data_IF_616542621388
#
_entry.id   IF_616542621388
#
_cell.length_a   1.000
_cell.length_b   1.000
_cell.length_c   1.000
_cell.angle_alpha   90.00
_cell.angle_beta   90.00
_cell.angle_gamma   90.00
#
_symmetry.space_group_name_H-M   'P 1'
#
loop_
_entity.id
_entity.type
_entity.pdbx_description
1 polymer ?
#
# COMPACT_ATOMS: atom_id res chain seq x y z
N UNK A 1 15.57 -4.08 -22.13
CA UNK A 1 15.86 -4.60 -23.11
C UNK A 1 17.24 -3.29 -23.34
N UNK A 2 17.44 -2.07 -23.67
CA UNK A 2 18.37 -1.40 -23.72
C UNK A 2 19.44 -1.76 -22.53
N UNK A 3 19.08 -1.56 -21.66
CA UNK A 3 20.21 -2.03 -20.27
C UNK A 3 21.23 -3.10 -20.34
N UNK A 4 20.38 -3.79 -20.91
CA UNK A 4 20.99 -5.58 -21.18
C UNK A 4 21.70 -5.64 -22.34
N UNK A 5 21.99 -4.74 -23.27
CA UNK A 5 22.44 -4.70 -24.66
C UNK A 5 24.29 -3.67 -24.25
N UNK A 6 23.63 -2.36 -23.21
CA UNK A 6 24.68 -1.48 -22.65
C UNK A 6 25.53 -1.85 -22.02
N UNK A 7 25.54 -3.79 -21.42
CA UNK A 7 26.04 -4.26 -20.42
C UNK A 7 26.74 -5.48 -21.87
N UNK A 8 26.70 -5.73 -22.71
CA UNK A 8 27.26 -6.27 -23.70
C UNK A 8 26.25 -7.44 -23.83
N UNK A 9 25.47 -7.68 -23.32
CA UNK A 9 24.47 -9.32 -24.32
C UNK A 9 24.11 -8.70 -24.96
N UNK A 10 23.75 -9.50 -26.40
CA UNK A 10 22.75 -9.76 -27.31
C UNK A 10 21.56 -9.42 -27.19
N UNK A 11 20.95 -8.64 -28.13
CA UNK A 11 19.39 -8.28 -28.09
C UNK A 11 18.35 -9.84 -27.58
N UNK A 12 19.03 -10.88 -28.24
CA UNK A 12 17.72 -12.10 -28.19
C UNK A 12 18.44 -12.59 -26.24
N UNK A 13 20.10 -12.38 -26.03
CA UNK A 13 19.96 -12.83 -24.79
C UNK A 13 19.33 -11.91 -23.52
N UNK A 14 19.07 -10.40 -24.21
CA UNK A 14 18.37 -9.49 -23.07
C UNK A 14 16.67 -9.85 -23.47
N UNK A 15 16.44 -9.82 -24.08
CA UNK A 15 14.96 -10.64 -23.83
C UNK A 15 14.45 -11.90 -23.56
N UNK A 16 15.63 -12.70 -23.82
CA UNK A 16 15.41 -13.85 -22.83
C UNK A 16 15.07 -13.81 -21.57
N UNK A 17 16.47 -13.12 -20.93
CA UNK A 17 16.23 -12.78 -19.45
C UNK A 17 15.49 -11.83 -18.88
N UNK A 18 14.83 -10.84 -19.59
CA UNK A 18 13.88 -10.19 -18.90
C UNK A 18 12.86 -11.29 -19.35
N UNK A 19 12.17 -11.90 -20.49
CA UNK A 19 11.18 -12.87 -20.12
C UNK A 19 11.04 -13.21 -18.99
N UNK A 20 12.30 -14.26 -19.05
CA UNK A 20 12.31 -14.97 -17.74
C UNK A 20 12.29 -14.43 -16.30
N UNK A 21 12.53 -12.92 -15.69
CA UNK A 21 12.47 -12.44 -15.18
C UNK A 21 11.22 -11.78 -15.10
N UNK A 22 10.34 -11.64 -15.82
CA UNK A 22 9.04 -10.78 -15.56
C UNK A 22 8.14 -12.08 -14.93
N UNK A 23 8.48 -13.47 -16.00
CA UNK A 23 7.76 -14.69 -15.55
C UNK A 23 7.83 -15.14 -13.79
N UNK A 24 8.88 -15.04 -13.67
CA UNK A 24 9.18 -15.21 -11.98
C UNK A 24 8.86 -14.10 -11.46
N UNK A 25 8.64 -13.22 -11.48
CA UNK A 25 7.84 -11.51 -10.86
C UNK A 25 6.57 -11.87 -10.96
N UNK A 26 6.10 -12.42 -11.99
CA UNK A 26 4.60 -12.38 -11.87
C UNK A 26 3.99 -13.21 -11.40
N UNK A 27 5.11 -14.86 -11.15
CA UNK A 27 4.21 -15.54 -10.23
C UNK A 27 4.75 -15.10 -8.84
N UNK A 28 5.94 -14.47 -8.61
CA UNK A 28 6.14 -14.46 -6.58
C UNK A 28 5.00 -13.15 -6.59
N UNK A 29 4.42 -12.48 -7.69
CA UNK A 29 3.34 -11.26 -7.69
C UNK A 29 2.05 -11.99 -7.21
N UNK A 30 1.94 -12.69 -7.92
CA UNK A 30 0.25 -13.42 -7.56
C UNK A 30 0.50 -14.32 -6.40
N UNK A 31 1.83 -14.87 -5.85
CA UNK A 31 1.69 -14.89 -4.45
C UNK A 31 1.34 -14.46 -3.45
N UNK A 32 1.76 -13.01 -3.43
CA UNK A 32 2.26 -11.93 -2.95
C UNK A 32 0.52 -11.49 -3.00
N UNK A 33 -0.11 -11.60 -3.75
CA UNK A 33 -1.67 -11.30 -3.49
C UNK A 33 -2.33 -12.23 -2.83
N UNK A 34 -2.41 -13.51 -3.42
CA UNK A 34 -3.01 -14.36 -2.14
C UNK A 34 -2.51 -14.40 -0.82
N UNK A 35 -1.37 -14.48 -0.27
CA UNK A 35 -1.20 -14.38 0.98
C UNK A 35 -1.67 -12.98 1.05
N UNK A 36 -1.50 -11.61 0.50
CA UNK A 36 -2.55 -10.60 1.64
C UNK A 36 -4.18 -10.82 1.69
N UNK A 37 -4.44 -11.59 0.64
CA UNK A 37 -5.95 -11.72 0.66
C UNK A 37 -6.33 -13.07 1.96
N UNK A 38 -5.27 -13.48 2.19
CA UNK A 38 -5.62 -14.79 2.74
C UNK A 38 -5.97 -14.25 4.48
N UNK A 39 -4.93 -12.75 4.65
CA UNK A 39 -5.27 -11.86 5.76
C UNK A 39 -6.91 -11.37 6.06
N UNK A 40 -7.26 -11.43 4.71
CA UNK A 40 -9.13 -10.42 4.90
C UNK A 40 -9.79 -11.79 6.10
N UNK A 41 -9.26 -13.08 5.86
CA UNK A 41 -10.13 -14.08 6.70
C UNK A 41 -9.91 -13.94 8.13
N UNK A 42 -8.54 -13.03 8.57
CA UNK A 42 -8.95 -12.96 10.15
C UNK A 42 -9.88 -11.70 10.67
N UNK A 43 -10.12 -12.42 12.04
CA UNK A 43 -11.26 -11.35 12.63
C UNK A 43 -10.45 -10.81 13.41
N UNK A 44 -9.16 -10.30 13.57
CA UNK A 44 -8.92 -9.24 13.91
C UNK A 44 -8.81 -7.94 13.34
N UNK A 45 -8.68 -6.42 14.17
CA UNK A 45 -8.89 -5.82 13.03
C UNK A 45 -7.89 -5.38 11.80
N UNK A 46 -8.44 -5.28 10.64
CA UNK A 46 -7.89 -4.82 9.55
C UNK A 46 -7.41 -3.86 8.98
N UNK A 47 -6.32 -3.60 9.16
CA UNK A 47 -5.61 -1.72 8.58
C UNK A 47 -4.66 -2.73 6.85
N UNK A 48 -5.76 -1.70 5.98
CA UNK A 48 -4.88 -0.93 4.75
C UNK A 48 -3.61 -0.27 4.98
N UNK A 49 -2.73 -0.62 4.44
CA UNK A 49 -1.54 0.56 4.60
C UNK A 49 -1.30 0.72 3.11
N UNK A 50 -1.73 1.78 2.69
CA UNK A 50 -1.40 2.24 1.34
C UNK A 50 0.00 3.02 1.56
N UNK A 51 0.89 2.05 0.43
CA UNK A 51 1.65 3.42 -0.06
C UNK A 51 2.91 2.64 -1.05
N UNK A 52 3.85 2.84 -1.69
CA UNK A 52 4.49 2.34 -2.47
C UNK A 52 5.54 1.42 -1.77
N UNK A 53 5.81 0.13 -3.08
CA UNK A 53 6.76 -0.82 -2.05
C UNK A 53 7.95 -0.15 -1.83
N UNK A 54 8.60 0.21 -2.30
CA UNK A 54 9.82 0.83 -1.82
C UNK A 54 10.14 1.49 -0.08
N UNK A 55 8.36 2.34 0.36
CA UNK A 55 7.78 2.46 1.77
C UNK A 55 7.27 1.11 2.15
N UNK A 56 6.72 0.32 1.72
CA UNK A 56 6.11 -0.65 2.52
C UNK A 56 6.96 -1.67 2.90
N UNK A 57 7.80 -1.67 2.43
CA UNK A 57 9.02 -3.06 2.75
C UNK A 57 10.40 -2.44 3.21
N UNK A 58 10.64 -0.84 3.56
CA UNK A 58 11.53 -0.27 4.18
C UNK A 58 11.86 -0.72 5.45
N UNK A 59 13.07 -0.80 5.93
CA UNK A 59 13.49 -1.19 6.93
C UNK A 59 13.04 -0.36 8.20
N UNK A 60 13.16 1.20 7.77
CA UNK A 60 13.33 1.91 8.83
C UNK A 60 11.69 3.13 8.85
N UNK A 61 10.55 2.53 7.79
CA UNK A 61 9.26 3.20 7.12
C UNK A 61 8.24 2.52 7.16
N UNK A 62 8.27 1.48 6.31
CA UNK A 62 7.51 0.29 6.42
C UNK A 62 7.23 -0.36 7.64
N UNK A 63 8.62 -1.42 7.87
CA UNK A 63 8.40 -2.31 8.28
C UNK A 63 8.18 -2.23 10.12
N UNK A 64 8.75 -1.06 10.71
CA UNK A 64 8.00 -0.65 12.10
C UNK A 64 7.11 -0.24 11.90
N UNK A 65 6.03 0.49 10.91
CA UNK A 65 4.31 0.36 10.95
C UNK A 65 4.06 -1.19 10.82
N UNK A 66 4.36 -1.82 10.13
CA UNK A 66 4.05 -3.14 10.04
C UNK A 66 3.89 -3.69 10.98
N UNK A 67 4.86 -3.83 11.96
CA UNK A 67 5.25 -4.17 13.47
C UNK A 67 4.44 -3.62 14.50
N UNK A 68 4.24 -2.46 14.27
CA UNK A 68 3.43 -1.46 15.38
C UNK A 68 1.86 -1.68 15.46
N UNK A 69 1.27 -1.70 13.93
CA UNK A 69 0.09 -2.68 13.60
C UNK A 69 -0.40 -4.07 14.19
N UNK A 70 0.63 -5.28 14.58
CA UNK A 70 0.50 -6.40 14.48
C UNK A 70 0.57 -6.21 16.18
N UNK A 71 1.88 -5.44 16.67
CA UNK A 71 1.85 -5.55 18.04
C UNK A 71 0.31 -4.91 18.63
N UNK A 72 -0.50 -4.13 18.32
CA UNK A 72 -1.52 -3.53 18.45
C UNK A 72 -2.85 -4.32 18.39
N UNK A 73 -2.45 -6.07 17.91
CA UNK A 73 -3.56 -7.14 17.92
C UNK A 73 -4.19 -6.66 16.50
N UNK A 74 -3.86 -5.89 15.26
CA UNK A 74 -4.74 -5.72 14.33
C UNK A 74 -3.25 -6.14 12.95
N UNK A 75 -4.10 -6.46 11.96
CA UNK A 75 -4.15 -7.52 10.72
C UNK A 75 -3.15 -6.15 9.68
N UNK A 76 -2.08 -5.83 9.40
CA UNK A 76 -1.62 -5.07 8.17
C UNK A 76 -1.88 -5.82 6.52
N UNK A 77 -2.70 -5.09 6.18
CA UNK A 77 -2.89 -5.35 4.50
C UNK A 77 -1.72 -4.55 3.68
N UNK A 78 -0.99 -4.89 2.86
CA UNK A 78 -0.67 -4.00 1.94
C UNK A 78 -1.13 -3.51 0.72
N UNK A 79 -0.64 -2.96 0.16
CA UNK A 79 -1.68 -2.14 -0.70
C UNK A 79 -0.78 -2.43 -2.50
N UNK A 80 0.15 -3.35 -2.22
CA UNK A 80 0.80 -3.48 -3.73
C UNK A 80 0.48 -5.38 -3.97
N UNK A 81 -0.90 -5.71 -3.02
CA UNK A 81 -0.96 -6.94 -3.15
C UNK A 81 -2.35 -6.96 -4.37
N UNK A 82 -1.95 -6.54 -5.61
CA UNK A 82 -3.55 -6.07 -6.78
C UNK A 82 -2.37 -6.09 -7.82
N UNK A 83 -3.36 -6.86 -8.79
CA UNK A 83 -3.39 -6.40 -10.01
C UNK A 83 -3.31 -5.37 -10.88
N UNK A 84 -1.75 -4.88 -11.35
CA UNK A 84 -1.29 -3.59 -11.62
C UNK A 84 -2.35 -3.23 -13.03
N UNK A 85 -3.02 -4.31 -13.69
CA UNK A 85 -4.19 -3.76 -14.82
C UNK A 85 -5.41 -3.13 -14.43
N UNK A 86 -5.99 -4.19 -13.34
CA UNK A 86 -7.04 -4.04 -13.06
C UNK A 86 -7.00 -2.62 -12.05
N UNK A 87 -6.32 -2.72 -10.94
CA UNK A 87 -5.98 -1.81 -10.64
C UNK A 87 -6.05 -0.07 -10.81
N UNK A 88 -4.92 -0.32 -11.93
CA UNK A 88 -5.00 1.13 -13.07
C UNK A 88 -6.88 1.26 -13.56
N UNK A 89 -7.43 0.88 -13.48
CA UNK A 89 -8.85 0.95 -14.15
C UNK A 89 -9.74 0.75 -12.69
N UNK A 90 -9.50 0.33 -11.59
CA UNK A 90 -10.18 0.24 -10.17
C UNK A 90 -9.98 2.06 -9.85
N UNK A 91 -8.90 2.56 -10.22
CA UNK A 91 -8.72 3.99 -9.86
C UNK A 91 -9.65 4.47 -10.06
N UNK A 92 -10.06 4.44 -11.11
CA UNK A 92 -11.06 5.69 -11.92
C UNK A 92 -12.61 5.53 -10.85
N UNK A 93 -12.61 4.55 -10.09
CA UNK A 93 -13.59 4.73 -8.97
C UNK A 93 -13.86 5.40 -8.13
N UNK A 94 -12.19 6.49 -8.03
CA UNK A 94 -11.87 7.23 -6.85
C UNK A 94 -11.58 8.69 -7.78
N UNK A 95 -10.57 8.49 -7.99
CA UNK A 95 -10.21 9.83 -8.98
C UNK A 95 -10.00 9.20 -10.59
N UNK A 96 -10.72 10.12 -11.22
CA UNK A 96 -10.42 10.30 -12.78
C UNK A 96 -9.23 10.89 -13.21
N UNK A 97 -8.68 11.72 -12.59
CA UNK A 97 -8.03 12.64 -12.85
C UNK A 97 -6.19 12.31 -12.75
N UNK A 98 -6.45 11.49 -12.04
CA UNK A 98 -4.57 11.62 -11.53
C UNK A 98 -3.83 10.69 -12.88
N UNK A 99 -2.72 11.29 -13.31
CA UNK A 99 -2.01 10.94 -14.40
C UNK A 99 -0.47 10.21 -14.22
N UNK A 100 -0.51 9.70 -12.35
CA UNK A 100 0.56 8.60 -12.07
C UNK A 100 0.18 7.60 -12.27
N UNK A 101 0.85 6.65 -12.83
CA UNK A 101 0.65 5.18 -12.27
C UNK A 101 0.38 4.36 -11.46
N UNK A 102 1.80 4.56 -10.89
CA UNK A 102 2.11 3.83 -9.68
C UNK A 102 1.04 4.44 -8.44
N UNK A 103 0.43 5.86 -8.58
CA UNK A 103 -0.55 6.42 -7.57
C UNK A 103 -2.19 5.89 -7.92
N UNK A 104 -2.16 5.82 -9.49
CA UNK A 104 -3.25 5.35 -9.32
C UNK A 104 -3.50 3.52 -9.03
N UNK A 105 -2.63 2.84 -8.97
CA UNK A 105 -2.59 1.60 -8.59
C UNK A 105 -2.54 1.43 -6.96
N UNK A 106 -1.89 2.66 -6.12
CA UNK A 106 -2.54 2.97 -4.98
C UNK A 106 -4.12 3.29 -4.07
N UNK A 107 -4.73 3.79 -5.85
CA UNK A 107 -6.18 4.10 -5.71
C UNK A 107 -6.88 2.72 -5.78
N UNK A 108 -6.39 2.20 -6.60
CA UNK A 108 -6.74 0.82 -6.96
C UNK A 108 -6.87 -0.52 -5.81
N UNK A 109 -5.87 0.18 -5.50
CA UNK A 109 -5.62 -1.12 -4.04
C UNK A 109 -7.35 -0.49 -3.06
N UNK A 110 -7.00 0.67 -2.73
CA UNK A 110 -7.83 0.97 -1.57
C UNK A 110 -9.67 0.74 -2.57
N UNK A 111 -9.94 0.79 -3.61
CA UNK A 111 -10.98 0.24 -4.63
C UNK A 111 -11.26 -1.04 -4.27
N UNK A 112 -10.34 -1.70 -4.05
CA UNK A 112 -9.83 -3.29 -4.29
C UNK A 112 -10.62 -3.62 -2.11
N UNK A 113 -10.31 -3.52 -1.95
CA UNK A 113 -10.07 -3.28 -0.17
C UNK A 113 -10.67 -2.46 0.33
N UNK A 114 -11.28 -1.64 0.38
CA UNK A 114 -12.02 -1.03 1.43
C UNK A 114 -13.02 -1.09 1.85
N UNK A 115 -13.75 -2.07 1.16
CA UNK A 115 -14.92 -2.31 2.31
C UNK A 115 -14.63 -3.97 3.01
N UNK A 116 -13.29 -4.29 3.05
CA UNK A 116 -13.22 -5.45 3.54
C UNK A 116 -12.30 -5.53 4.65
N UNK A 117 -11.60 -4.11 4.63
CA UNK A 117 -10.52 -3.51 5.95
C UNK A 117 -11.71 -2.23 6.80
N UNK A 118 -10.98 -2.33 8.01
CA UNK A 118 -11.60 -1.39 9.10
C UNK A 118 -11.06 -0.10 9.05
N UNK A 119 -9.55 -0.01 8.92
CA UNK A 119 -9.21 1.43 8.82
C UNK A 119 -8.42 1.40 7.36
N UNK A 120 -7.29 2.89 7.12
CA UNK A 120 -6.69 3.04 6.19
C UNK A 120 -5.00 3.80 6.59
N UNK A 121 -4.20 3.16 6.29
CA UNK A 121 -2.92 4.27 6.83
C UNK A 121 -2.38 4.50 5.75
N UNK A 122 -2.01 5.67 5.43
CA UNK A 122 -1.62 6.27 3.79
C UNK A 122 -0.35 6.98 4.10
N UNK A 123 0.77 5.85 3.86
CA UNK A 123 2.48 6.08 4.13
C UNK A 123 2.84 6.67 3.19
N UNK A 124 3.62 7.69 3.21
CA UNK A 124 4.28 8.93 2.19
C UNK A 124 5.62 8.91 2.95
N UNK A 125 6.64 8.86 1.94
CA UNK A 125 8.22 9.49 2.28
C UNK A 125 8.21 11.15 1.67
N UNK A 126 8.76 11.76 2.86
CA UNK A 126 8.82 13.16 2.49
C UNK A 126 9.91 13.57 1.42
N UNK A 127 10.26 14.33 0.56
CA UNK A 127 9.07 15.26 0.17
C UNK A 127 8.36 14.66 -1.18
N UNK A 128 7.26 13.66 -1.20
CA UNK A 128 6.58 13.18 -2.27
C UNK A 128 5.11 13.98 -2.87
N UNK A 129 5.62 15.56 -3.73
CA UNK A 129 4.30 15.86 -3.88
C UNK A 129 3.15 15.47 -4.58
N UNK A 130 3.27 14.16 -5.72
CA UNK A 130 1.82 13.15 -6.23
C UNK A 130 1.46 12.70 -5.22
N UNK A 131 1.96 11.64 -4.12
CA UNK A 131 1.56 11.50 -3.00
C UNK A 131 0.80 12.45 -2.42
N UNK A 132 1.10 13.19 -2.12
CA UNK A 132 0.46 14.10 -1.16
C UNK A 132 -0.99 14.68 -1.50
N UNK A 133 -0.24 15.22 -3.04
CA UNK A 133 -1.88 14.99 -3.66
C UNK A 133 -2.94 14.24 -3.87
N UNK A 134 -2.50 13.12 -3.95
CA UNK A 134 -3.19 11.74 -4.05
C UNK A 134 -4.07 11.46 -2.51
N UNK A 135 -2.91 11.51 -1.70
CA UNK A 135 -3.29 11.31 -0.28
C UNK A 135 -4.71 12.31 0.16
N UNK A 136 -4.54 13.63 -0.07
CA UNK A 136 -6.21 14.68 0.24
C UNK A 136 -6.83 14.21 -0.58
N UNK A 137 -6.91 13.81 -2.12
CA UNK A 137 -8.35 13.17 -2.69
C UNK A 137 -9.11 12.05 -1.61
N UNK A 138 -7.96 10.79 -1.73
CA UNK A 138 -8.76 10.15 -0.73
C UNK A 138 -8.71 10.42 0.54
N UNK A 139 -8.64 11.40 1.36
CA UNK A 139 -9.34 11.21 2.63
C UNK A 139 -10.67 12.70 2.10
N UNK A 140 -10.64 13.23 1.19
CA UNK A 140 -11.75 14.14 0.79
C UNK A 140 -12.61 12.95 0.15
N UNK A 141 -12.31 11.83 -0.49
CA UNK A 141 -13.41 10.80 -1.21
C UNK A 141 -13.69 9.77 -0.38
N UNK A 142 -12.80 9.20 0.96
CA UNK A 142 -13.37 8.47 1.61
C UNK A 142 -13.69 8.76 3.03
N UNK A 143 -15.10 8.30 3.58
CA UNK A 143 -15.51 8.72 4.68
C UNK A 143 -16.13 8.10 5.44
N UNK A 144 -16.15 6.70 5.41
CA UNK A 144 -16.97 5.64 5.85
C UNK A 144 -15.52 4.97 6.83
N UNK A 145 -14.56 5.08 6.39
CA UNK A 145 -13.44 4.55 7.02
C UNK A 145 -12.47 5.24 7.80
N UNK A 146 -12.00 5.15 9.09
CA UNK A 146 -10.76 6.09 9.56
C UNK A 146 -9.67 5.97 8.53
N UNK A 147 -9.04 6.73 8.29
CA UNK A 147 -7.65 7.25 7.82
C UNK A 147 -6.60 8.08 8.46
N UNK A 148 -5.33 7.13 8.74
CA UNK A 148 -4.60 7.96 8.74
C UNK A 148 -3.52 8.48 8.16
N UNK A 149 -2.84 9.81 7.99
CA UNK A 149 -1.74 9.97 7.02
C UNK A 149 -0.66 10.23 7.93
N UNK A 150 0.29 9.21 7.09
CA UNK A 150 2.16 9.34 7.69
C UNK A 150 2.69 9.67 6.61
N UNK A 151 3.03 10.74 7.32
CA UNK A 151 3.94 11.47 5.92
C UNK A 151 5.77 11.55 6.97
N UNK A 152 6.36 10.83 6.61
CA UNK A 152 7.30 10.88 7.05
C UNK A 152 8.60 10.99 6.41
N UNK A 153 9.63 11.36 7.13
CA UNK A 153 10.71 11.93 7.11
C UNK A 153 12.10 11.43 7.80
N UNK A 154 13.50 11.73 6.97
CA UNK A 154 14.86 10.68 7.98
C UNK A 154 14.69 11.28 9.48
N UNK A 155 14.12 12.32 9.47
CA UNK A 155 14.43 13.13 10.85
C UNK A 155 13.45 13.00 12.18
N UNK A 156 12.56 12.14 11.12
CA UNK A 156 11.08 11.71 11.94
C UNK A 156 11.33 10.20 12.94
N UNK A 157 11.34 10.05 14.44
CA UNK A 157 11.37 9.60 15.82
C UNK A 157 10.21 8.55 15.52
N UNK A 158 10.89 6.94 15.91
CA UNK A 158 9.67 6.03 16.03
C UNK A 158 8.79 6.32 17.15
N UNK A 159 8.97 7.00 18.51
CA UNK A 159 7.94 7.26 19.48
C UNK A 159 6.66 8.21 18.88
N UNK A 160 6.76 9.10 17.93
CA UNK A 160 5.56 9.98 17.28
C UNK A 160 4.98 9.10 16.74
N UNK A 161 5.49 8.04 15.86
CA UNK A 161 4.42 6.94 15.09
C UNK A 161 3.75 6.05 15.49
N UNK A 162 4.30 5.25 17.04
CA UNK A 162 3.93 4.68 17.32
C UNK A 162 2.63 5.11 18.32
N UNK A 163 2.75 6.39 19.28
CA UNK A 163 1.25 6.81 19.46
C UNK A 163 0.00 7.33 18.47
N UNK A 164 0.80 7.51 17.08
CA UNK A 164 -0.25 7.78 16.22
C UNK A 164 -0.98 6.73 16.25
N UNK A 165 0.04 5.14 15.88
CA UNK A 165 -1.08 4.18 15.97
C UNK A 165 -1.83 4.03 16.81
N UNK A 166 -1.72 4.11 17.93
CA UNK A 166 -2.08 3.67 19.15
C UNK A 166 -3.79 4.59 19.19
N UNK A 167 -3.49 6.11 19.21
CA UNK A 167 -4.44 6.51 18.81
C UNK A 167 -5.50 6.25 17.60
N UNK A 168 -4.94 5.69 16.66
CA UNK A 168 -5.67 5.28 15.43
C UNK A 168 -6.07 4.12 15.79
N UNK A 169 -5.94 3.73 16.45
CA UNK A 169 -6.66 1.96 16.47
C UNK A 169 -7.68 2.45 17.59
N UNK A 170 -7.33 2.85 18.16
CA UNK A 170 -8.31 3.07 19.74
C UNK A 170 -9.75 3.60 18.70
N UNK A 171 -9.48 5.18 17.90
CA UNK A 171 -10.43 5.22 16.48
C UNK A 171 -11.48 4.55 16.15
N UNK A 172 -10.69 3.68 15.72
CA UNK A 172 -11.20 1.88 14.94
C UNK A 172 -12.27 1.10 16.11
N UNK A 173 -11.26 1.30 17.22
CA UNK A 173 -12.12 0.14 18.41
C UNK A 173 -13.41 0.91 18.87
N UNK A 174 -13.38 2.08 19.35
CA UNK A 174 -14.56 2.68 19.36
C UNK A 174 -15.25 2.98 18.32
N UNK A 175 -15.09 3.02 17.16
CA UNK A 175 -16.35 2.98 15.67
C UNK A 175 -17.25 1.44 15.75
N UNK A 176 -16.14 0.62 15.95
CA UNK A 176 -16.85 -0.71 15.88
C UNK A 176 -17.63 -1.54 17.35
N UNK A 177 -17.13 -0.91 18.61
CA UNK A 177 -18.39 -0.56 19.68
C UNK A 177 -19.80 -0.41 19.37
N UNK A 178 -19.42 1.72 18.71
CA UNK A 178 -20.29 2.03 18.60
C UNK A 178 -21.73 2.00 17.18
N UNK A 179 -21.01 0.51 16.89
CA UNK A 179 -22.12 -0.09 15.51
C UNK A 179 -22.33 -1.29 16.17
N UNK A 180 -22.48 -1.86 16.97
CA UNK A 180 -22.72 -2.60 17.77
C UNK A 180 -24.10 -2.39 18.84
#
# INVERSE_FOLDING_TARGET
MMLGVSLGASEIQAKEAYQKAYAAWQKAHEKHIQEEEAKLHDDRIKILVVGHSYNLYDEYIGKPIMKGIEQLDAVPICSDAVDLKQAQTDSLNICKAVPWIMNRELLGSISKYHNDVDGIILLTAFPCGPDSMVNEMIIRRIKDRPILNLLLDSQDGNAGIETRLESFMDIIRFRKEARL
#
